data_IF_117206356553
#
_entry.id   IF_117206356553
#
_cell.length_a   1.000
_cell.length_b   1.000
_cell.length_c   1.000
_cell.angle_alpha   90.00
_cell.angle_beta   90.00
_cell.angle_gamma   90.00
#
_symmetry.space_group_name_H-M   'P 1'
#
loop_
_entity.id
_entity.type
_entity.pdbx_description
1 polymer ?
#
# COMPACT_ATOMS: atom_id res chain seq x y z
N UNK A 1 -6.51 -26.62 13.83
CA UNK A 1 -7.87 -27.27 13.18
C UNK A 1 -7.63 -26.37 12.01
N UNK A 2 -8.53 -26.65 10.97
CA UNK A 2 -8.90 -25.95 10.05
C UNK A 2 -9.78 -24.87 9.57
N UNK A 3 -9.83 -23.56 9.90
CA UNK A 3 -11.26 -22.75 9.37
C UNK A 3 -11.49 -22.29 8.46
N UNK A 4 -13.02 -22.52 8.17
CA UNK A 4 -13.87 -23.13 7.01
C UNK A 4 -14.26 -21.40 7.32
N UNK A 5 -14.38 -20.96 6.05
CA UNK A 5 -15.01 -19.13 5.47
C UNK A 5 -15.48 -19.55 4.14
N UNK A 6 -16.90 -19.55 4.50
CA UNK A 6 -18.16 -19.19 3.18
C UNK A 6 -18.19 -17.49 2.81
N UNK A 7 -17.77 -16.87 2.08
CA UNK A 7 -18.35 -15.59 2.45
C UNK A 7 -19.24 -15.44 0.70
N UNK A 8 -19.96 -14.26 0.16
CA UNK A 8 -20.27 -14.28 -0.73
C UNK A 8 -19.56 -13.30 -0.92
N UNK A 9 -19.31 -12.53 -2.43
CA UNK A 9 -18.73 -11.17 -2.93
C UNK A 9 -19.16 -10.87 -3.78
N UNK A 10 -19.14 -9.54 -3.94
CA UNK A 10 -19.45 -8.78 -5.09
C UNK A 10 -18.34 -7.99 -5.91
N UNK A 11 -18.46 -7.90 -7.03
CA UNK A 11 -17.07 -7.40 -7.91
C UNK A 11 -17.56 -5.93 -8.77
N UNK A 12 -17.45 -4.99 -8.59
CA UNK A 12 -17.55 -3.88 -9.44
C UNK A 12 -19.45 -3.86 -9.13
N UNK A 13 -19.50 -2.89 -10.50
CA UNK A 13 -21.03 -2.63 -10.32
C UNK A 13 -22.12 -3.63 -10.86
N UNK A 14 -21.44 -4.97 -10.67
CA UNK A 14 -22.38 -6.12 -10.80
C UNK A 14 -23.15 -6.70 -9.75
N UNK A 15 -24.26 -6.62 -9.59
CA UNK A 15 -25.24 -6.68 -8.64
C UNK A 15 -25.19 -8.83 -8.42
N UNK A 16 -24.77 -9.51 -9.42
CA UNK A 16 -24.08 -10.60 -8.88
C UNK A 16 -23.56 -11.37 -7.26
N UNK A 17 -23.80 -11.99 -7.04
CA UNK A 17 -22.87 -12.47 -5.74
C UNK A 17 -22.26 -13.82 -6.13
N UNK A 18 -21.10 -14.00 -5.69
CA UNK A 18 -20.10 -15.00 -5.86
C UNK A 18 -19.96 -15.46 -5.10
N UNK A 19 -20.45 -16.84 -4.33
CA UNK A 19 -20.46 -17.52 -3.10
C UNK A 19 -18.28 -18.04 -3.42
N UNK A 20 -17.56 -17.81 -2.69
CA UNK A 20 -16.58 -18.09 -2.55
C UNK A 20 -16.02 -18.83 -0.69
N UNK A 21 -15.62 -20.33 -0.88
CA UNK A 21 -15.25 -20.83 0.17
C UNK A 21 -13.27 -21.36 0.28
N UNK A 22 -13.03 -21.34 1.36
CA UNK A 22 -11.77 -21.02 1.54
C UNK A 22 -11.36 -22.15 3.00
N UNK A 23 -10.54 -22.91 3.49
CA UNK A 23 -10.03 -23.40 4.52
C UNK A 23 -8.15 -23.17 5.09
N UNK A 24 -8.36 -22.12 5.72
CA UNK A 24 -7.05 -21.75 6.63
C UNK A 24 -6.83 -22.60 7.97
N UNK A 25 -5.10 -22.67 7.60
CA UNK A 25 -4.57 -23.69 9.00
C UNK A 25 -4.69 -22.32 9.91
N UNK A 26 -5.18 -22.78 11.33
CA UNK A 26 -4.69 -21.92 12.56
C UNK A 26 -3.78 -20.62 12.50
N UNK A 27 -2.22 -21.30 12.04
CA UNK A 27 -1.34 -19.90 12.09
C UNK A 27 -1.88 -18.67 11.43
N UNK A 28 -1.70 -19.89 10.05
CA UNK A 28 -2.40 -18.85 8.95
C UNK A 28 -3.65 -17.68 9.03
N UNK A 29 -5.12 -18.08 9.83
CA UNK A 29 -5.61 -17.55 9.98
C UNK A 29 -5.11 -16.31 11.70
N UNK A 30 -4.49 -17.12 12.81
CA UNK A 30 -3.98 -15.97 13.09
C UNK A 30 -3.33 -14.70 12.95
N UNK A 31 -2.42 -15.10 11.57
CA UNK A 31 -1.80 -13.66 11.20
C UNK A 31 -2.58 -12.87 10.49
N UNK A 32 -3.54 -13.35 9.64
CA UNK A 32 -4.91 -12.81 9.39
C UNK A 32 -5.61 -11.70 10.28
N UNK A 33 -5.82 -12.39 11.60
CA UNK A 33 -6.54 -11.76 12.73
C UNK A 33 -5.37 -10.66 13.26
N UNK A 34 -4.29 -11.13 13.13
CA UNK A 34 -2.96 -9.58 13.62
C UNK A 34 -3.00 -9.07 12.88
N UNK A 35 -2.97 -9.29 11.54
CA UNK A 35 -2.95 -8.23 10.36
C UNK A 35 -4.09 -7.05 10.40
N UNK A 36 -5.33 -7.33 10.78
CA UNK A 36 -6.88 -6.78 11.21
C UNK A 36 -6.53 -5.93 12.39
N UNK A 37 -5.68 -6.54 13.47
CA UNK A 37 -5.64 -5.55 14.61
C UNK A 37 -4.26 -4.60 14.49
N UNK A 38 -3.19 -4.36 13.72
CA UNK A 38 -2.18 -3.87 13.16
C UNK A 38 -2.87 -3.00 12.40
N UNK A 39 -4.18 -3.21 11.73
CA UNK A 39 -4.85 -2.07 10.63
C UNK A 39 -5.20 -1.22 11.56
N UNK A 40 -6.29 -1.59 12.62
CA UNK A 40 -7.09 -0.68 13.47
C UNK A 40 -5.76 0.33 13.57
N UNK A 41 -4.97 -0.36 14.41
CA UNK A 41 -4.00 0.91 14.61
C UNK A 41 -2.86 2.13 13.56
N UNK A 42 -3.22 1.33 12.05
CA UNK A 42 -2.94 2.15 11.61
C UNK A 42 -3.26 3.16 11.34
N UNK A 43 -5.21 3.12 11.33
CA UNK A 43 -6.33 3.97 11.15
C UNK A 43 -6.64 4.77 11.64
N UNK A 44 -5.87 4.47 12.92
CA UNK A 44 -6.05 5.79 13.97
C UNK A 44 -5.00 6.69 14.00
N UNK A 45 -3.86 6.77 13.19
CA UNK A 45 -3.20 7.57 12.78
C UNK A 45 -4.26 9.09 12.12
N UNK A 46 -3.73 10.16 12.86
CA UNK A 46 -3.92 11.46 12.13
C UNK A 46 -4.11 11.70 10.94
N UNK A 47 -2.80 11.89 10.34
CA UNK A 47 -2.50 11.66 9.10
C UNK A 47 -3.57 10.88 8.25
N UNK A 48 -3.58 9.55 8.37
CA UNK A 48 -4.78 9.32 7.54
C UNK A 48 -6.14 9.51 7.84
N UNK A 49 -6.74 9.91 9.17
CA UNK A 49 -8.30 10.83 9.53
C UNK A 49 -8.29 11.85 8.66
N UNK A 50 -7.69 12.49 8.36
CA UNK A 50 -6.97 13.30 7.71
C UNK A 50 -7.43 13.71 5.85
N UNK A 51 -7.05 12.68 5.36
CA UNK A 51 -7.49 12.30 4.29
C UNK A 51 -6.47 12.64 3.39
N UNK A 52 -5.55 12.95 3.22
CA UNK A 52 -4.45 13.36 2.31
C UNK A 52 -3.00 13.15 2.08
N UNK A 53 -2.06 12.66 1.39
CA UNK A 53 -0.48 12.50 1.28
C UNK A 53 0.08 14.18 1.18
N UNK A 54 -0.72 14.89 1.38
CA UNK A 54 -0.38 16.18 0.95
C UNK A 54 -0.49 16.82 -0.73
N UNK A 55 -0.07 17.77 -1.08
CA UNK A 55 -0.34 18.24 -2.44
C UNK A 55 0.74 18.57 -2.77
N UNK A 56 0.68 17.95 -4.88
CA UNK A 56 2.22 18.41 -5.41
C UNK A 56 1.64 18.99 -6.74
N UNK A 57 2.07 20.06 -6.77
CA UNK A 57 1.60 20.97 -8.00
C UNK A 57 3.29 20.99 -8.79
N UNK A 58 3.21 20.34 -10.28
CA UNK A 58 3.79 21.02 -11.41
C UNK A 58 3.42 21.42 -12.12
N UNK A 59 3.90 22.92 -12.27
CA UNK A 59 4.27 23.77 -13.59
C UNK A 59 5.11 23.56 -14.43
N UNK A 60 4.60 23.87 -15.73
CA UNK A 60 5.28 24.43 -16.78
C UNK A 60 5.22 25.75 -17.73
N UNK A 61 6.51 26.15 -17.99
CA UNK A 61 6.44 27.79 -18.05
C UNK A 61 7.36 27.27 -18.89
N UNK A 62 7.63 28.74 -20.64
CA UNK A 62 8.79 28.43 -21.54
C UNK A 62 9.85 29.26 -20.91
N UNK A 63 9.57 30.16 -19.50
CA UNK A 63 10.87 30.74 -19.63
C UNK A 63 11.68 30.39 -18.02
N UNK A 64 10.90 29.84 -17.16
CA UNK A 64 11.33 29.51 -15.78
C UNK A 64 11.46 27.71 -16.21
N UNK A 65 10.89 26.85 -17.01
CA UNK A 65 10.83 25.78 -17.14
C UNK A 65 9.92 25.04 -16.43
N UNK A 66 10.07 23.82 -16.03
CA UNK A 66 9.62 23.07 -14.83
C UNK A 66 9.80 23.62 -13.66
N UNK A 67 8.44 24.36 -12.89
CA UNK A 67 8.42 24.72 -11.46
C UNK A 67 7.50 23.42 -10.25
N UNK A 68 7.91 23.47 -9.51
CA UNK A 68 7.01 22.17 -8.53
C UNK A 68 7.29 22.90 -7.03
N UNK A 69 5.60 22.62 -6.29
CA UNK A 69 5.57 23.08 -5.60
C UNK A 69 4.64 21.58 -4.57
N UNK A 70 5.81 21.71 -3.46
CA UNK A 70 5.10 20.10 -2.55
C UNK A 70 4.81 20.63 -1.60
N UNK A 71 3.36 20.39 -0.88
CA UNK A 71 3.15 20.59 0.51
C UNK A 71 3.10 19.07 1.15
N UNK A 72 4.15 18.61 2.19
CA UNK A 72 3.90 17.23 2.61
C UNK A 72 3.00 17.55 3.99
N UNK A 73 2.72 16.95 4.57
CA UNK A 73 2.20 16.44 5.91
C UNK A 73 4.02 16.81 6.91
N UNK A 74 3.05 17.27 8.41
CA UNK A 74 4.05 17.29 9.25
C UNK A 74 5.00 16.22 9.45
N UNK A 75 6.19 16.29 9.80
CA UNK A 75 7.19 14.89 9.85
C UNK A 75 6.88 13.97 10.69
N UNK A 76 6.65 14.24 12.11
CA UNK A 76 5.79 13.69 13.22
C UNK A 76 4.61 12.43 12.78
N UNK A 77 4.15 13.04 11.93
CA UNK A 77 2.68 12.61 11.37
C UNK A 77 3.27 11.46 10.40
N UNK A 78 4.18 11.48 9.26
CA UNK A 78 4.96 10.68 8.50
C UNK A 78 5.75 9.57 9.04
N UNK A 79 6.43 10.17 10.12
CA UNK A 79 7.01 8.85 11.19
C UNK A 79 6.18 8.37 12.04
N UNK A 80 5.09 8.87 12.52
CA UNK A 80 3.94 7.78 13.09
C UNK A 80 3.54 7.20 11.89
N UNK A 81 3.16 7.55 10.86
CA UNK A 81 2.47 6.81 9.57
C UNK A 81 3.67 5.34 9.34
N UNK A 82 5.08 5.41 9.34
CA UNK A 82 5.91 4.53 8.81
C UNK A 82 6.04 3.55 10.21
N UNK A 83 6.32 4.02 11.12
CA UNK A 83 6.31 3.33 12.68
C UNK A 83 4.94 1.98 12.48
N UNK A 84 4.05 2.53 12.09
CA UNK A 84 2.67 1.78 11.81
C UNK A 84 2.87 0.82 10.79
N UNK A 85 3.31 1.00 9.26
CA UNK A 85 3.26 0.47 8.73
C UNK A 85 4.23 -0.45 8.46
N UNK A 86 5.59 -0.39 9.58
CA UNK A 86 6.43 -1.18 9.50
C UNK A 86 6.23 -3.08 9.13
N UNK A 87 5.02 -3.16 10.39
CA UNK A 87 4.81 -4.99 10.00
C UNK A 87 4.25 -5.14 8.42
N UNK A 88 3.29 -3.99 7.96
CA UNK A 88 2.74 -4.84 6.67
C UNK A 88 3.89 -4.68 5.45
N UNK A 89 5.40 -4.10 5.65
CA UNK A 89 6.11 -3.97 4.49
C UNK A 89 6.97 -4.67 5.11
N UNK A 90 7.86 -5.01 6.24
CA UNK A 90 8.90 -5.91 6.36
C UNK A 90 9.04 -7.65 6.12
N UNK A 91 9.35 -8.27 5.17
CA UNK A 91 9.52 -9.50 4.74
C UNK A 91 9.68 -10.27 6.11
N UNK A 92 10.19 -10.66 6.91
CA UNK A 92 10.09 -11.58 8.00
C UNK A 92 8.80 -11.01 8.64
N UNK A 93 8.40 -10.31 9.12
CA UNK A 93 6.95 -10.05 9.82
C UNK A 93 5.91 -11.08 9.19
N UNK A 94 5.30 -11.79 10.26
CA UNK A 94 3.67 -12.52 9.73
C UNK A 94 2.54 -11.74 9.05
N UNK A 95 2.40 -10.59 9.23
CA UNK A 95 1.03 -9.66 8.76
C UNK A 95 1.61 -8.85 7.97
N UNK A 96 3.27 -9.35 7.12
CA UNK A 96 3.55 -9.17 5.83
C UNK A 96 2.63 -8.84 4.79
N UNK A 97 2.34 -7.73 3.79
CA UNK A 97 1.05 -7.50 3.12
C UNK A 97 1.01 -8.74 1.82
N UNK A 98 2.25 -9.08 0.99
CA UNK A 98 2.78 -10.08 0.38
C UNK A 98 2.21 -11.61 0.69
N UNK A 99 2.42 -11.77 2.17
CA UNK A 99 2.30 -13.09 2.64
C UNK A 99 0.96 -13.17 2.71
N UNK A 100 0.15 -12.20 3.26
CA UNK A 100 -1.35 -12.17 3.71
C UNK A 100 -1.87 -12.20 2.10
N UNK A 101 -1.94 -11.36 1.04
CA UNK A 101 -2.40 -11.67 0.13
C UNK A 101 -2.10 -13.13 -0.62
N UNK A 102 -0.95 -13.73 -0.51
CA UNK A 102 -0.58 -15.12 -0.64
C UNK A 102 -1.46 -16.10 -0.15
N UNK A 103 -1.73 -15.90 1.58
CA UNK A 103 -2.42 -16.94 2.11
C UNK A 103 -3.82 -16.46 1.17
N UNK A 104 -4.72 -15.67 1.64
CA UNK A 104 -5.84 -15.09 0.56
C UNK A 104 -6.16 -15.80 -0.62
N UNK A 105 -4.97 -15.51 -1.73
CA UNK A 105 -5.39 -16.24 -2.81
C UNK A 105 -4.99 -17.67 -3.24
N UNK A 106 -4.21 -18.32 -2.33
CA UNK A 106 -3.82 -19.48 -2.22
C UNK A 106 -5.59 -20.42 -1.59
N UNK A 107 -6.11 -20.07 -1.09
CA UNK A 107 -7.27 -20.40 -0.36
C UNK A 107 -8.70 -20.47 -1.05
N UNK A 108 -8.44 -19.28 -1.95
CA UNK A 108 -10.11 -18.98 -2.95
C UNK A 108 -9.45 -20.24 -3.99
N UNK A 109 -9.95 -20.55 -4.95
CA UNK A 109 -10.41 -21.21 -6.15
C UNK A 109 -10.75 -20.37 -7.19
N UNK A 110 -11.88 -19.64 -6.68
CA UNK A 110 -12.05 -17.97 -7.68
C UNK A 110 -11.26 -17.49 -8.57
N UNK A 111 -11.69 -17.72 -9.87
CA UNK A 111 -10.60 -16.51 -10.85
C UNK A 111 -10.45 -15.20 -10.49
N UNK A 112 -11.97 -14.19 -10.22
CA UNK A 112 -12.40 -13.48 -9.70
C UNK A 112 -11.77 -12.91 -8.45
N UNK A 113 -11.60 -13.58 -7.48
CA UNK A 113 -11.35 -13.12 -6.35
C UNK A 113 -9.75 -13.22 -6.55
N UNK A 114 -8.73 -13.70 -7.49
CA UNK A 114 -7.47 -13.90 -7.30
C UNK A 114 -7.30 -12.42 -7.98
N UNK A 115 -7.66 -11.99 -9.40
CA UNK A 115 -7.70 -11.09 -10.21
C UNK A 115 -8.21 -9.59 -8.92
N UNK A 116 -9.01 -10.27 -7.88
CA UNK A 116 -8.88 -8.55 -7.01
C UNK A 116 -8.16 -8.83 -6.17
N UNK A 117 -7.47 -9.73 -5.96
CA UNK A 117 -6.52 -9.80 -4.89
C UNK A 117 -4.86 -9.36 -6.11
N UNK A 118 -4.90 -9.81 -6.89
CA UNK A 118 -3.83 -8.68 -7.79
C UNK A 118 -4.08 -7.39 -8.11
N UNK A 119 -5.08 -6.98 -7.94
CA UNK A 119 -5.37 -5.64 -8.45
C UNK A 119 -5.07 -4.77 -7.34
N UNK A 120 -5.36 -5.07 -6.01
CA UNK A 120 -5.11 -4.49 -4.60
C UNK A 120 -3.23 -4.90 -4.17
N UNK A 121 -2.53 -5.63 -5.10
CA UNK A 121 -1.06 -5.84 -4.69
C UNK A 121 -0.76 -4.90 -6.41
N UNK A 122 -1.46 -4.11 -7.36
CA UNK A 122 -0.82 -3.58 -8.22
C UNK A 122 -1.41 -1.96 -7.74
N UNK A 123 -2.24 -1.76 -6.60
CA UNK A 123 -2.10 -0.74 -5.98
C UNK A 123 -0.95 -0.57 -4.89
N UNK A 124 -0.96 -1.83 -4.33
CA UNK A 124 0.21 -1.62 -3.07
C UNK A 124 1.56 -1.32 -3.46
N UNK A 125 1.92 -1.89 -4.85
CA UNK A 125 3.22 -1.65 -5.36
C UNK A 125 3.66 -0.63 -6.32
N UNK A 126 2.37 0.28 -6.31
CA UNK A 126 2.61 1.16 -7.14
C UNK A 126 2.23 1.26 -8.11
N UNK A 127 2.44 0.18 -9.12
CA UNK A 127 1.75 -0.21 -10.57
C UNK A 127 0.44 0.26 -11.27
N UNK A 128 -0.02 0.85 -10.09
CA UNK A 128 -1.74 1.74 -10.15
C UNK A 128 -1.56 2.98 -10.43
N UNK A 129 -0.28 3.34 -9.83
CA UNK A 129 0.01 5.09 -9.85
C UNK A 129 0.91 5.25 -11.19
N UNK A 130 2.09 4.19 -11.28
CA UNK A 130 2.72 4.22 -12.55
C UNK A 130 2.02 3.97 -13.85
N UNK A 131 0.72 3.52 -14.19
CA UNK A 131 -0.32 3.16 -14.82
C UNK A 131 -0.43 5.15 -15.43
N UNK A 132 -0.79 5.46 -14.21
CA UNK A 132 -0.99 7.06 -14.90
C UNK A 132 -0.46 8.20 -14.85
N UNK A 133 0.34 7.76 -14.28
CA UNK A 133 1.76 8.70 -14.55
C UNK A 133 3.23 8.16 -14.03
N UNK A 134 4.30 8.09 -15.15
CA UNK A 134 5.49 7.22 -14.81
C UNK A 134 6.36 7.96 -14.53
N UNK A 135 6.99 8.18 -13.41
CA UNK A 135 7.97 9.41 -13.65
C UNK A 135 9.31 8.53 -13.28
N UNK A 136 10.63 8.97 -14.19
CA UNK A 136 11.84 8.36 -13.75
C UNK A 136 12.87 9.23 -14.16
N UNK A 137 14.43 9.14 -13.39
CA UNK A 137 15.11 9.44 -13.63
C UNK A 137 16.61 8.44 -13.85
N UNK A 138 17.37 8.63 -14.96
CA UNK A 138 18.27 7.66 -14.85
C UNK A 138 18.27 6.43 -15.18
N UNK A 139 17.58 6.11 -16.09
CA UNK A 139 16.60 4.45 -16.20
C UNK A 139 15.79 3.90 -14.98
N UNK A 140 15.60 4.71 -13.98
CA UNK A 140 14.98 4.44 -12.24
C UNK A 140 13.99 4.59 -12.63
N UNK A 141 12.81 4.03 -12.11
CA UNK A 141 11.36 4.73 -12.12
C UNK A 141 11.27 4.82 -10.79
N UNK A 142 10.94 6.52 -9.98
CA UNK A 142 10.69 7.10 -9.12
C UNK A 142 9.54 6.38 -8.35
N UNK A 143 8.50 6.43 -9.21
CA UNK A 143 7.39 5.85 -8.47
C UNK A 143 7.17 4.20 -7.94
N UNK A 144 8.09 3.77 -8.30
CA UNK A 144 7.68 2.27 -7.80
C UNK A 144 8.50 1.84 -6.34
N UNK A 145 8.00 0.63 -6.10
CA UNK A 145 8.52 -0.17 -5.20
C UNK A 145 9.88 -0.37 -4.43
N UNK A 146 10.65 -0.78 -5.61
CA UNK A 146 11.63 -0.78 -5.62
C UNK A 146 12.15 0.34 -4.84
N UNK A 147 12.38 1.71 -5.55
CA UNK A 147 12.95 3.07 -5.00
C UNK A 147 11.75 3.58 -3.41
N UNK A 148 11.21 3.23 -3.13
CA UNK A 148 10.57 3.62 -2.53
C UNK A 148 11.16 2.84 -0.62
N UNK A 149 11.41 1.28 -1.22
CA UNK A 149 12.17 0.88 -0.33
C UNK A 149 13.78 0.85 -0.45
N UNK A 150 14.07 1.14 -1.40
CA UNK A 150 15.16 1.91 -0.82
C UNK A 150 15.32 3.21 -0.72
N UNK A 151 14.43 3.99 -0.39
CA UNK A 151 14.83 5.13 0.28
C UNK A 151 14.05 5.17 1.68
N UNK A 152 13.46 4.42 2.17
CA UNK A 152 12.97 3.35 3.76
C UNK A 152 13.95 3.40 3.95
N UNK A 153 15.07 2.48 3.34
CA UNK A 153 16.29 1.75 4.25
C UNK A 153 17.39 2.76 4.48
N UNK A 154 17.42 3.81 2.96
CA UNK A 154 18.56 5.06 3.13
C UNK A 154 18.12 6.11 4.37
N UNK A 155 16.79 6.02 4.46
CA UNK A 155 16.84 7.67 5.27
C UNK A 155 15.43 6.94 6.23
N UNK A 156 15.04 6.18 6.56
CA UNK A 156 14.03 5.82 7.49
C UNK A 156 14.01 4.93 8.51
N UNK A 157 14.54 3.20 7.74
CA UNK A 157 15.04 2.40 8.60
C UNK A 157 16.56 1.83 9.08
N UNK A 158 17.11 2.04 8.19
CA UNK A 158 18.89 1.52 8.38
C UNK A 158 19.64 2.27 8.30
N UNK A 159 19.25 3.86 7.87
CA UNK A 159 20.45 4.76 7.14
C UNK A 159 21.28 4.21 6.47
N UNK A 160 21.20 3.25 5.80
CA UNK A 160 22.24 2.59 4.67
C UNK A 160 22.64 3.31 3.98
N UNK A 161 24.01 3.39 4.04
CA UNK A 161 24.86 4.69 3.11
C UNK A 161 25.04 4.46 2.19
N UNK A 162 24.88 3.17 1.24
CA UNK A 162 24.63 2.70 -0.06
C UNK A 162 24.03 3.33 -0.41
N UNK A 163 22.86 3.31 -0.21
CA UNK A 163 20.88 3.42 -0.72
C UNK A 163 21.11 4.70 -0.87
N UNK A 164 21.65 5.66 0.36
CA UNK A 164 21.73 6.98 0.24
C UNK A 164 22.59 7.42 -1.29
N UNK A 165 23.85 7.23 -1.29
CA UNK A 165 24.74 7.46 -2.59
C UNK A 165 23.90 6.80 -3.73
N UNK A 166 22.65 5.52 -3.88
CA UNK A 166 22.31 5.44 -4.92
C UNK A 166 21.07 6.61 -4.98
N UNK A 167 20.35 7.04 -4.26
CA UNK A 167 19.13 7.79 -4.28
C UNK A 167 20.05 9.20 -5.06
N UNK A 168 21.04 9.68 -3.95
CA UNK A 168 21.94 10.78 -4.41
C UNK A 168 21.93 10.86 -6.03
N UNK A 169 22.16 9.89 -6.49
CA UNK A 169 22.10 9.77 -8.57
C UNK A 169 20.84 9.80 -8.71
N UNK A 170 20.24 9.08 -8.61
CA UNK A 170 18.54 9.44 -8.81
C UNK A 170 18.09 10.86 -9.03
N UNK A 171 18.35 11.69 -7.88
CA UNK A 171 18.22 12.97 -7.48
C UNK A 171 18.59 13.88 -8.27
N UNK A 172 19.73 13.79 -9.38
CA UNK A 172 20.27 14.94 -10.69
C UNK A 172 19.38 15.69 -10.76
N UNK A 173 18.22 15.09 -11.48
CA UNK A 173 17.20 15.45 -12.03
C UNK A 173 15.70 15.81 -11.52
N UNK A 174 15.75 14.98 -10.61
CA UNK A 174 14.27 15.63 -9.90
C UNK A 174 15.24 15.15 -8.22
N UNK A 175 14.84 16.88 -7.79
CA UNK A 175 15.33 16.52 -6.27
C UNK A 175 14.37 15.84 -5.19
N UNK A 176 15.15 15.28 -4.25
CA UNK A 176 14.52 14.47 -3.05
C UNK A 176 13.71 14.64 -2.72
N UNK A 177 13.20 16.33 -2.44
CA UNK A 177 12.14 16.51 -1.77
C UNK A 177 10.80 16.36 -2.82
N UNK A 178 11.02 16.47 -4.12
CA UNK A 178 9.84 16.14 -4.90
C UNK A 178 9.67 14.62 -4.77
N UNK A 179 10.84 13.69 -5.00
CA UNK A 179 10.22 12.35 -4.99
C UNK A 179 9.55 11.76 -3.48
N UNK A 180 9.97 12.71 -2.23
CA UNK A 180 9.33 12.20 -1.16
C UNK A 180 8.03 12.57 -1.36
N UNK A 181 7.75 13.60 -2.11
CA UNK A 181 5.97 13.73 -2.27
C UNK A 181 5.24 12.48 -2.41
N UNK A 182 5.97 11.81 -3.72
CA UNK A 182 5.54 10.61 -4.40
C UNK A 182 5.52 9.68 -3.40
N UNK A 183 6.87 9.28 -2.60
CA UNK A 183 6.92 8.42 -1.39
C UNK A 183 5.60 8.52 -0.89
N UNK A 184 5.51 9.45 -0.40
CA UNK A 184 4.17 9.50 0.94
C UNK A 184 3.33 9.11 0.37
N UNK A 185 2.88 9.40 -1.00
CA UNK A 185 1.42 9.31 -1.92
C UNK A 185 1.48 7.88 -1.76
N UNK A 186 2.74 7.05 -2.40
CA UNK A 186 2.74 5.77 -2.34
C UNK A 186 2.32 5.31 -1.12
N UNK A 187 3.15 5.43 0.03
CA UNK A 187 2.86 5.07 1.65
C UNK A 187 0.98 5.12 1.49
N UNK A 188 0.42 6.35 1.29
CA UNK A 188 -1.13 6.42 1.19
C UNK A 188 -1.99 5.16 0.08
N UNK A 189 -1.10 4.92 -0.47
CA UNK A 189 -1.93 3.74 -1.44
C UNK A 189 -1.12 2.50 -1.10
N UNK A 190 -0.38 2.11 -0.36
CA UNK A 190 -0.43 1.05 0.43
C UNK A 190 -1.15 0.79 1.57
N UNK A 191 -1.29 2.08 2.12
CA UNK A 191 -2.21 2.20 3.85
C UNK A 191 -4.01 1.41 3.14
N UNK A 192 -4.07 2.51 1.99
CA UNK A 192 -5.35 1.97 1.47
C UNK A 192 -5.63 0.47 0.97
N UNK A 193 -4.63 -0.18 0.08
CA UNK A 193 -4.62 -1.42 -0.12
C UNK A 193 -4.65 -2.22 0.90
N UNK A 194 -3.88 -2.02 2.29
CA UNK A 194 -3.75 -2.67 3.73
C UNK A 194 -5.46 -2.76 4.01
N UNK A 195 -6.03 -1.35 4.10
CA UNK A 195 -7.56 -1.06 4.41
C UNK A 195 -8.47 -1.92 4.05
N UNK A 196 -8.30 -2.44 2.79
CA UNK A 196 -9.12 -2.95 1.92
C UNK A 196 -8.95 -4.77 1.78
N UNK A 197 -7.95 -5.16 2.38
CA UNK A 197 -7.25 -6.96 3.01
C UNK A 197 -7.90 -6.99 4.08
N UNK A 198 -7.97 -5.25 5.09
CA UNK A 198 -8.15 -5.92 6.49
C UNK A 198 -9.89 -6.08 6.63
N UNK A 199 -10.66 -5.20 5.78
CA UNK A 199 -12.03 -5.27 5.61
C UNK A 199 -12.63 -6.62 4.93
N UNK A 200 -11.73 -7.16 3.82
CA UNK A 200 -12.04 -8.26 3.51
C UNK A 200 -12.11 -9.59 4.56
N UNK A 201 -10.81 -9.18 5.23
CA UNK A 201 -10.79 -10.86 6.61
C UNK A 201 -12.40 -10.29 7.36
N UNK A 202 -11.89 -8.85 8.03
CA UNK A 202 -13.03 -8.46 9.01
C UNK A 202 -14.59 -9.39 7.97
N UNK A 203 -14.92 -9.25 7.25
CA UNK A 203 -15.97 -10.10 6.21
C UNK A 203 -15.84 -11.51 6.13
N UNK A 204 -14.72 -12.20 6.41
CA UNK A 204 -14.50 -13.61 6.74
C UNK A 204 -14.99 -13.83 7.53
N UNK A 205 -14.32 -13.15 9.29
CA UNK A 205 -14.08 -13.29 10.38
C UNK A 205 -15.51 -12.85 11.19
N UNK A 206 -16.49 -12.68 10.07
CA UNK A 206 -18.10 -12.42 10.24
C UNK A 206 -18.21 -10.97 11.40
N UNK A 207 -16.99 -10.11 11.43
CA UNK A 207 -17.21 -9.13 12.36
C UNK A 207 -17.94 -7.91 10.69
N UNK A 208 -18.21 -8.20 9.85
CA UNK A 208 -18.97 -7.38 8.71
C UNK A 208 -19.55 -8.36 8.04
N UNK A 209 -20.93 -7.71 7.68
CA UNK A 209 -22.00 -8.63 6.51
C UNK A 209 -21.14 -7.83 5.74
N UNK A 210 -21.05 -7.41 4.95
CA UNK A 210 -20.56 -6.23 3.53
C UNK A 210 -19.33 -5.60 3.20
N UNK A 211 -18.46 -5.62 1.93
CA UNK A 211 -17.16 -4.56 1.82
C UNK A 211 -18.02 -4.17 1.05
N UNK A 212 -17.60 -2.54 1.41
CA UNK A 212 -17.99 -1.83 0.00
C UNK A 212 -16.37 -1.07 -0.40
N UNK A 213 -15.84 -1.32 -1.59
CA UNK A 213 -14.40 -1.37 -2.26
C UNK A 213 -14.64 0.25 -2.29
N UNK A 214 -14.12 1.39 -2.11
CA UNK A 214 -14.30 2.92 -1.64
C UNK A 214 -13.48 2.92 -2.75
N UNK A 215 -13.86 2.88 -3.75
CA UNK A 215 -12.69 3.72 -4.70
C UNK A 215 -12.63 4.59 -4.12
N UNK A 216 -11.53 5.29 -3.60
CA UNK A 216 -11.24 6.79 -3.35
C UNK A 216 -9.76 6.92 -4.08
#
# INVERSE_FOLDING_TARGET
MAHEVNVCLTFGEDSNKYPVSGSFEDQEWESLLNFIDYTKSLQNIQLIKQGGPGKFNLTYNEIDGMTYTVELPPEDQILALLHRLRPFILKDESTNFYRVCKHLSRRFENQSFRDFIKTIRDRYSGKRMQNFLLISSNDAVINSEETLIMWLNAHEYHKDRNKQAELDHLHQVLPLEASRAFFVMMLYEKVRAISIVANLINVMDGQQETFKCCCV
#
